data_IF_623731602088
#
_entry.id   IF_623731602088
#
_cell.length_a   1.000
_cell.length_b   1.000
_cell.length_c   1.000
_cell.angle_alpha   90.00
_cell.angle_beta   90.00
_cell.angle_gamma   90.00
#
_symmetry.space_group_name_H-M   'P 1'
#
loop_
_entity.id
_entity.type
_entity.pdbx_description
1 polymer ?
#
# COMPACT_ATOMS: atom_id res chain seq x y z
N UNK A 1 -7.69 -26.08 5.34
CA UNK A 1 -7.75 -25.14 6.39
C UNK A 1 -7.88 -23.96 6.27
N UNK A 2 -8.85 -23.55 7.03
CA UNK A 2 -8.92 -21.54 7.20
C UNK A 2 -8.18 -21.20 7.46
N UNK A 3 -7.30 -19.80 6.86
CA UNK A 3 -5.96 -19.30 6.89
C UNK A 3 -6.48 -18.32 8.53
N UNK A 4 -5.82 -18.34 9.24
CA UNK A 4 -6.37 -17.25 10.59
C UNK A 4 -5.52 -15.90 10.60
N UNK A 5 -5.53 -14.82 10.20
CA UNK A 5 -4.93 -13.58 10.52
C UNK A 5 -4.69 -13.36 11.81
N UNK A 6 -3.57 -13.34 12.74
CA UNK A 6 -3.52 -12.81 13.77
C UNK A 6 -3.43 -11.29 13.91
N UNK A 7 -3.71 -10.73 15.04
CA UNK A 7 -4.68 -9.13 14.99
C UNK A 7 -3.47 -8.21 15.58
N UNK A 8 -3.52 -7.32 15.37
CA UNK A 8 -2.34 -6.26 15.80
C UNK A 8 -1.75 -6.08 17.43
N UNK A 9 -2.75 -6.97 18.31
CA UNK A 9 -2.13 -6.93 19.55
C UNK A 9 -1.65 -7.99 19.79
N UNK A 10 -0.99 -8.81 18.85
CA UNK A 10 -0.26 -10.28 18.89
C UNK A 10 1.06 -9.98 19.08
N UNK A 11 1.32 -8.91 18.30
CA UNK A 11 3.02 -8.59 18.23
C UNK A 11 2.72 -7.29 18.89
N UNK A 12 2.27 -6.30 18.77
CA UNK A 12 2.41 -5.09 19.71
C UNK A 12 2.76 -5.06 20.93
N UNK A 13 2.37 -6.09 21.67
CA UNK A 13 2.98 -6.72 23.08
C UNK A 13 3.81 -6.52 23.09
N UNK A 14 5.32 -6.37 21.93
CA UNK A 14 6.56 -6.31 22.30
C UNK A 14 7.18 -5.43 21.98
N UNK A 15 6.24 -4.09 21.61
CA UNK A 15 6.41 -2.90 21.56
C UNK A 15 6.82 -1.99 22.55
N UNK A 16 7.31 -1.21 22.22
CA UNK A 16 7.97 0.16 23.76
C UNK A 16 6.77 0.22 24.64
N UNK A 17 6.19 0.55 25.79
CA UNK A 17 4.89 0.65 26.25
C UNK A 17 4.68 2.04 25.95
N UNK A 18 4.99 2.94 25.50
CA UNK A 18 4.99 4.37 25.15
C UNK A 18 4.01 4.41 23.94
N UNK A 19 4.21 3.61 22.67
CA UNK A 19 3.92 3.23 21.42
C UNK A 19 2.77 2.17 21.36
N UNK A 20 2.72 1.00 22.25
CA UNK A 20 1.78 -0.07 22.37
C UNK A 20 0.29 0.40 21.97
N UNK A 21 0.10 1.16 23.02
CA UNK A 21 -1.43 1.94 22.35
C UNK A 21 -1.61 2.00 21.27
N UNK A 22 -1.06 2.48 20.22
CA UNK A 22 -0.66 3.10 18.45
C UNK A 22 -0.65 1.76 17.93
N UNK A 23 0.02 0.42 18.26
CA UNK A 23 -0.06 -0.65 17.75
C UNK A 23 -0.53 -1.45 18.02
N UNK A 24 -1.55 -1.64 18.97
CA UNK A 24 -2.86 -2.29 19.33
C UNK A 24 -3.85 -2.04 18.49
N UNK A 25 -3.96 -0.61 18.36
CA UNK A 25 -5.08 0.55 17.58
C UNK A 25 -5.77 -0.60 15.98
N UNK A 26 -6.53 -0.95 15.63
CA UNK A 26 -7.38 -1.21 14.26
C UNK A 26 -6.94 -0.04 13.63
N UNK A 27 -6.30 -1.09 11.86
CA UNK A 27 -5.69 -0.43 11.27
C UNK A 27 -6.56 0.96 10.83
N UNK A 28 -5.67 1.49 10.00
CA UNK A 28 -6.60 3.23 9.48
C UNK A 28 -6.95 2.85 8.42
N UNK A 29 -8.13 3.31 7.93
CA UNK A 29 -8.64 3.06 6.30
C UNK A 29 -7.65 3.89 5.90
N UNK A 30 -7.94 3.81 4.02
CA UNK A 30 -7.21 4.73 3.64
C UNK A 30 -8.30 5.93 3.37
N UNK A 31 -7.22 7.31 3.76
CA UNK A 31 -7.90 8.24 3.33
C UNK A 31 -8.64 8.83 1.97
N UNK A 32 -8.44 7.97 0.87
CA UNK A 32 -8.31 8.14 -0.69
C UNK A 32 -10.16 7.26 -0.51
N UNK A 33 -10.54 8.45 -1.14
CA UNK A 33 -12.62 7.93 -1.26
C UNK A 33 -12.18 7.22 -2.49
N UNK A 34 -11.13 7.31 -3.50
CA UNK A 34 -11.17 6.56 -4.41
C UNK A 34 -9.81 5.50 -4.74
N UNK A 35 -10.01 4.89 -3.48
CA UNK A 35 -8.66 3.86 -2.79
C UNK A 35 -9.60 2.39 -3.68
N UNK A 36 -9.06 2.22 -4.67
CA UNK A 36 -9.67 0.65 -5.68
C UNK A 36 -8.72 -0.32 -5.53
N UNK A 37 -8.99 -1.54 -4.75
CA UNK A 37 -8.43 -2.62 -4.14
C UNK A 37 -7.95 -3.74 -5.95
N UNK A 38 -8.29 -2.98 -7.20
CA UNK A 38 -7.65 -3.55 -8.39
C UNK A 38 -6.34 -3.27 -8.55
N UNK A 39 -5.42 -3.23 -7.80
CA UNK A 39 -3.64 -2.89 -7.17
C UNK A 39 -3.64 -4.24 -7.23
N UNK A 40 -2.44 -4.87 -7.81
CA UNK A 40 -1.89 -6.34 -7.37
C UNK A 40 -1.13 -6.50 -5.69
N UNK A 41 -0.45 -7.46 -5.39
CA UNK A 41 0.17 -7.81 -4.26
C UNK A 41 1.42 -7.51 -4.69
N UNK A 42 2.33 -6.74 -3.54
CA UNK A 42 3.66 -6.44 -3.78
C UNK A 42 4.10 -7.21 -2.68
N UNK A 43 4.55 -8.01 -2.53
CA UNK A 43 5.42 -8.89 -1.88
C UNK A 43 7.08 -8.12 -1.90
N UNK A 44 7.09 -8.31 -0.30
CA UNK A 44 8.62 -7.48 0.40
C UNK A 44 9.06 -9.05 1.16
N UNK A 45 10.71 -8.90 0.92
CA UNK A 45 11.07 -9.97 2.02
C UNK A 45 12.16 -8.77 3.05
N UNK A 46 12.07 -9.29 4.38
CA UNK A 46 13.21 -8.72 5.34
C UNK A 46 14.44 -8.24 5.08
N UNK A 47 15.05 -8.84 4.19
CA UNK A 47 16.42 -9.23 3.77
C UNK A 47 17.17 -9.79 4.98
N UNK A 48 18.35 -10.19 4.91
CA UNK A 48 19.27 -10.58 6.34
C UNK A 48 18.63 -10.05 7.50
N UNK A 49 17.71 -11.21 8.32
CA UNK A 49 17.11 -10.58 9.46
C UNK A 49 17.49 -9.43 10.68
N UNK A 50 16.93 -9.08 10.93
CA UNK A 50 17.68 -8.78 12.53
C UNK A 50 17.90 -9.20 13.75
N UNK A 51 17.51 -10.52 13.92
CA UNK A 51 17.74 -11.24 14.94
C UNK A 51 19.55 -12.26 14.10
N UNK A 52 20.50 -12.34 14.42
CA UNK A 52 21.72 -12.73 14.27
C UNK A 52 21.48 -14.43 14.34
N UNK A 53 20.40 -15.03 15.42
CA UNK A 53 19.67 -15.97 14.71
C UNK A 53 18.84 -17.02 14.49
N UNK A 54 18.18 -16.22 13.16
CA UNK A 54 16.84 -16.21 12.37
C UNK A 54 15.60 -16.44 13.19
N UNK A 55 14.66 -16.91 13.21
CA UNK A 55 13.53 -17.01 13.69
C UNK A 55 13.38 -18.28 13.79
N UNK A 56 13.82 -18.64 14.96
CA UNK A 56 14.02 -20.25 15.81
C UNK A 56 12.35 -20.07 16.13
N UNK A 57 11.23 -19.47 17.19
CA UNK A 57 10.51 -19.12 17.46
C UNK A 57 9.44 -18.29 16.88
N UNK A 58 8.60 -18.38 16.95
CA UNK A 58 7.14 -17.55 16.81
C UNK A 58 7.38 -16.25 17.48
N UNK A 59 7.90 -16.30 18.53
CA UNK A 59 8.09 -15.31 19.33
C UNK A 59 9.28 -13.94 18.81
N UNK A 60 10.06 -14.55 17.67
CA UNK A 60 11.27 -14.32 17.36
C UNK A 60 10.55 -13.33 15.68
N UNK A 61 9.29 -13.97 15.42
CA UNK A 61 8.59 -13.10 14.29
C UNK A 61 8.08 -12.05 15.29
N UNK A 62 7.21 -12.02 15.93
CA UNK A 62 6.49 -11.19 17.13
C UNK A 62 7.48 -10.16 17.41
N UNK A 63 8.70 -10.25 17.71
CA UNK A 63 9.64 -9.49 17.88
C UNK A 63 10.02 -8.61 16.88
N UNK A 64 10.54 -9.39 15.70
CA UNK A 64 10.93 -8.55 14.32
C UNK A 64 9.83 -7.63 13.64
N UNK A 65 8.53 -8.27 13.69
CA UNK A 65 7.30 -7.18 13.46
C UNK A 65 7.34 -6.54 14.66
N UNK A 66 7.29 -6.00 15.33
CA UNK A 66 7.44 -5.05 16.50
C UNK A 66 8.65 -3.94 16.06
N UNK A 67 9.75 -4.51 15.77
CA UNK A 67 10.46 -3.78 15.33
C UNK A 67 10.50 -2.85 14.37
N UNK A 68 10.21 -3.55 13.44
CA UNK A 68 9.76 -3.17 11.93
C UNK A 68 8.53 -1.96 12.04
N UNK A 69 7.56 -2.25 13.15
CA UNK A 69 6.28 -1.05 13.30
C UNK A 69 7.98 0.38 14.18
N UNK A 70 8.55 -0.08 14.86
CA UNK A 70 9.43 1.13 15.58
C UNK A 70 9.98 1.93 14.87
N UNK A 71 10.87 1.06 13.87
CA UNK A 71 11.66 1.56 12.55
C UNK A 71 10.74 2.62 12.35
N UNK A 72 9.58 2.25 12.06
CA UNK A 72 8.83 2.88 10.41
C UNK A 72 8.44 3.98 11.73
N UNK A 73 7.86 3.99 12.38
CA UNK A 73 7.49 4.94 13.55
C UNK A 73 8.63 5.82 13.40
N UNK A 74 9.32 5.48 13.81
CA UNK A 74 10.47 6.39 14.39
C UNK A 74 11.12 7.06 13.04
N UNK A 75 11.45 6.23 11.60
CA UNK A 75 12.12 7.12 10.78
C UNK A 75 10.53 7.96 10.22
N UNK A 76 9.86 8.47 10.25
CA UNK A 76 8.67 8.51 9.89
C UNK A 76 8.36 8.09 8.77
N UNK A 77 8.51 7.27 8.50
CA UNK A 77 8.49 6.21 6.90
C UNK A 77 7.17 5.24 7.70
N UNK A 78 6.22 5.38 6.79
CA UNK A 78 4.97 4.44 6.80
C UNK A 78 4.14 5.06 7.33
N UNK A 79 4.00 7.37 7.30
CA UNK A 79 3.30 7.67 7.89
C UNK A 79 2.67 7.42 8.64
N UNK A 80 3.95 7.03 10.05
CA UNK A 80 3.56 6.79 11.34
C UNK A 80 2.62 5.33 12.08
N UNK A 81 2.71 4.33 10.93
CA UNK A 81 2.20 2.87 11.15
C UNK A 81 3.21 2.22 10.69
N UNK A 82 3.55 0.74 10.68
CA UNK A 82 4.16 -0.36 9.98
C UNK A 82 3.74 0.24 8.46
N UNK A 83 4.99 -0.35 7.57
CA UNK A 83 4.84 0.01 6.17
C UNK A 83 4.00 -1.05 5.37
N UNK A 84 3.14 -2.54 6.16
CA UNK A 84 2.80 -3.81 5.55
C UNK A 84 1.97 -3.36 5.91
N UNK A 85 0.52 -4.02 5.06
CA UNK A 85 -0.61 -4.66 5.20
C UNK A 85 -0.59 -5.88 5.93
N UNK A 86 0.50 -6.58 5.41
CA UNK A 86 0.36 -8.22 6.14
C UNK A 86 1.89 -8.60 6.20
N UNK A 87 1.93 -9.25 7.25
CA UNK A 87 2.90 -9.72 7.73
C UNK A 87 3.35 -11.31 7.86
N UNK A 88 4.42 -12.06 7.10
CA UNK A 88 3.84 -13.29 6.99
C UNK A 88 5.29 -14.01 7.91
N UNK A 89 5.42 -14.88 8.79
CA UNK A 89 6.39 -15.60 9.23
C UNK A 89 6.31 -16.76 8.69
N UNK A 90 7.74 -17.54 9.17
CA UNK A 90 8.16 -18.70 8.31
C UNK A 90 7.60 -19.72 8.79
N UNK A 91 7.03 -19.47 9.99
CA UNK A 91 6.40 -21.25 10.68
C UNK A 91 4.74 -20.75 10.35
N UNK A 92 4.39 -20.11 9.42
CA UNK A 92 3.08 -19.89 8.78
C UNK A 92 1.84 -19.42 9.08
N UNK A 93 2.66 -18.40 10.06
CA UNK A 93 0.84 -17.55 10.86
C UNK A 93 1.62 -15.94 9.84
N UNK A 94 0.05 -15.60 9.96
CA UNK A 94 0.23 -14.19 9.33
C UNK A 94 -0.08 -13.15 10.43
N UNK A 95 0.13 -12.15 10.03
CA UNK A 95 0.16 -10.85 11.05
C UNK A 95 -0.87 -10.01 10.19
N UNK A 96 -1.54 -8.75 11.06
CA UNK A 96 -2.27 -7.82 10.83
C UNK A 96 -1.16 -6.69 10.86
N UNK A 97 -1.13 -5.80 9.63
CA UNK A 97 -0.02 -4.77 9.90
C UNK A 97 -1.29 -3.70 9.40
N UNK A 98 -1.35 -3.14 8.35
CA UNK A 98 -2.26 -1.69 7.93
C UNK A 98 -3.44 -2.92 7.98
N UNK A 99 -3.36 -3.82 7.53
CA UNK A 99 -4.87 -4.59 6.83
C UNK A 99 -4.83 -4.02 5.43
N UNK A 100 -6.05 -4.56 4.60
CA UNK A 100 -7.27 -4.47 3.18
C UNK A 100 -7.21 -2.85 3.23
N UNK A 101 -7.51 -2.08 3.86
CA UNK A 101 -7.87 -0.64 3.12
C UNK A 101 -7.34 0.20 3.12
N UNK A 102 -5.76 0.29 3.59
CA UNK A 102 -4.55 0.73 3.55
C UNK A 102 -3.99 0.95 2.38
N UNK A 103 -3.91 2.24 1.41
CA UNK A 103 -2.94 2.28 0.42
C UNK A 103 -1.60 2.09 0.51
N UNK A 104 -0.89 1.77 0.21
CA UNK A 104 0.47 2.19 0.25
C UNK A 104 0.78 3.21 -0.44
N UNK A 105 1.99 4.29 -0.57
CA UNK A 105 2.16 5.28 -0.74
C UNK A 105 2.81 5.02 -2.02
N UNK A 106 2.36 4.72 -3.22
CA UNK A 106 3.14 4.03 -4.25
C UNK A 106 3.93 5.18 -5.03
N UNK A 107 5.29 5.37 -4.72
CA UNK A 107 6.42 6.43 -5.61
C UNK A 107 6.30 6.57 -6.70
N UNK A 108 5.04 5.66 -7.13
CA UNK A 108 4.47 6.35 -8.76
C UNK A 108 3.31 6.76 -8.41
N UNK A 109 2.93 7.72 -9.01
CA UNK A 109 1.16 8.26 -9.15
C UNK A 109 1.39 7.14 -10.28
N UNK A 110 -0.14 6.76 -9.68
CA UNK A 110 -0.86 5.86 -11.06
C UNK A 110 -1.15 6.77 -11.98
N UNK A 111 -0.40 7.02 -13.01
CA UNK A 111 -1.36 7.83 -13.96
C UNK A 111 -2.53 6.54 -14.52
N UNK A 112 -3.54 7.25 -14.73
CA UNK A 112 -4.95 6.72 -14.81
C UNK A 112 -4.92 6.23 -15.77
N UNK A 113 -5.25 4.96 -16.67
CA UNK A 113 -5.30 4.47 -17.79
C UNK A 113 -5.67 5.34 -18.74
N UNK A 114 -4.85 5.69 -19.68
CA UNK A 114 -4.99 6.81 -20.57
C UNK A 114 -6.35 6.08 -21.41
N UNK A 115 -7.56 7.17 -21.58
CA UNK A 115 -8.15 6.79 -22.32
C UNK A 115 -8.05 6.86 -23.40
N UNK A 116 -7.56 5.56 -24.22
CA UNK A 116 -7.75 5.82 -25.91
C UNK A 116 -8.59 6.30 -26.46
N UNK A 117 -8.73 7.77 -26.68
CA UNK A 117 -9.22 8.70 -27.41
C UNK A 117 -8.48 8.19 -29.19
N UNK A 118 -9.50 7.02 -29.85
CA UNK A 118 -9.63 6.84 -31.27
C UNK A 118 -9.60 8.12 -31.51
N UNK A 119 -8.12 8.50 -32.50
CA UNK A 119 -8.37 9.75 -33.25
C UNK A 119 -9.16 9.12 -34.50
N UNK A 120 -10.12 9.54 -34.77
CA UNK A 120 -10.45 9.24 -35.87
C UNK A 120 -10.12 10.82 -37.01
N UNK A 121 -8.79 11.11 -36.75
CA UNK A 121 -8.32 12.13 -37.81
C UNK A 121 -8.60 12.16 -39.87
N UNK A 122 -10.09 12.24 -40.22
CA UNK A 122 -10.66 12.19 -41.14
C UNK A 122 -10.30 13.95 -41.84
N UNK A 123 -8.74 13.83 -42.42
CA UNK A 123 -8.26 14.81 -43.61
C UNK A 123 -8.60 14.72 -44.69
N UNK A 124 -9.40 15.35 -45.80
CA UNK A 124 -8.76 15.49 -47.32
C UNK A 124 -10.33 16.36 -47.40
N UNK A 125 -10.10 17.33 -48.42
CA UNK A 125 -10.97 17.95 -49.60
C UNK A 125 -10.51 19.57 -49.23
N UNK A 126 -9.87 20.04 -49.62
CA UNK A 126 -9.39 21.46 -49.81
C UNK A 126 -10.56 21.62 -51.34
N UNK A 127 -11.25 22.78 -51.80
CA UNK A 127 -11.17 23.41 -52.78
C UNK A 127 -12.19 24.78 -52.17
N UNK A 128 -11.33 25.85 -52.44
CA UNK A 128 -11.23 27.59 -52.54
C UNK A 128 -12.64 27.68 -53.78
N UNK A 129 -13.10 28.04 -53.37
CA UNK A 129 -14.48 29.16 -54.36
C UNK A 129 -15.32 30.55 -53.59
N UNK A 130 -14.79 31.45 -53.75
CA UNK A 130 -15.48 32.75 -54.16
C UNK A 130 -17.17 33.48 -53.39
N UNK A 131 -16.56 34.54 -52.71
CA UNK A 131 -17.86 35.51 -52.70
C UNK A 131 -19.04 35.29 -53.18
N UNK A 132 -20.15 35.82 -53.05
CA UNK A 132 -20.65 37.72 -53.10
C UNK A 132 -21.75 37.54 -51.90
N UNK A 133 -21.64 39.27 -52.04
CA UNK A 133 -22.52 40.05 -51.65
C UNK A 133 -23.61 39.78 -50.74
N UNK A 134 -24.11 40.60 -49.68
CA UNK A 134 -25.08 40.98 -48.90
C UNK A 134 -26.69 40.44 -48.61
N UNK A 135 -27.52 41.21 -47.57
CA UNK A 135 -27.65 42.73 -47.55
C UNK A 135 -28.34 42.84 -45.93
N UNK A 136 -27.62 44.30 -45.46
CA UNK A 136 -28.94 45.13 -44.92
C UNK A 136 -28.51 45.96 -45.02
#
# INVERSE_FOLDING_TARGET
>A
MPITIKRRATWAQFVDPMMRVHAENPPAPSPNPDWNPVGGVFIHHRGPGSLGGGYVTEDDCLEDIAGVYTEDVRSGEGNGDIQYNWLVCQHGNIYEGRGTSAARPTGAAASPPAARRRAHRARSGATAASTPSAPS
#
